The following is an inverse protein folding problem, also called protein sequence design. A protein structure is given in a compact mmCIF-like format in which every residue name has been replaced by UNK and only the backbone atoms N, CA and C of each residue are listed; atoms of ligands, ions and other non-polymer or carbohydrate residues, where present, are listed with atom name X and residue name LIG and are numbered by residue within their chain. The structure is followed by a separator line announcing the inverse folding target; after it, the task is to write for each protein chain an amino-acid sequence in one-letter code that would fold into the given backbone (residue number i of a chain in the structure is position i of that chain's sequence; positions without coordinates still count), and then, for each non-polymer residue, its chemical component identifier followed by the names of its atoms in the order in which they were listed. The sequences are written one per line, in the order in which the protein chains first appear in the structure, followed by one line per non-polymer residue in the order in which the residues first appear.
data_IF_818386636916
#
_entry.id   IF_818386636916
#
_cell.length_a   1.000
_cell.length_b   1.000
_cell.length_c   1.000
_cell.angle_alpha   90.00
_cell.angle_beta   90.00
_cell.angle_gamma   90.00
#
_symmetry.space_group_name_H-M   'P 1'
#
loop_
_entity.id
_entity.type
_entity.pdbx_description
1 polymer ?
#
# COMPACT_ATOMS: atom_id res chain seq x y z
N UNK A 1 -3.38 19.12 -5.35
CA UNK A 1 -2.35 18.57 -6.51
C UNK A 1 -2.89 19.33 -7.63
N UNK A 2 -1.99 20.48 -7.90
CA UNK A 2 -2.79 21.44 -9.24
C UNK A 2 -2.45 20.80 -10.69
N UNK A 3 -1.50 19.62 -10.61
CA UNK A 3 -0.91 19.05 -12.19
C UNK A 3 -2.37 17.72 -12.39
N UNK A 4 -2.67 17.10 -11.57
CA UNK A 4 -4.30 16.48 -11.49
C UNK A 4 -5.16 17.03 -11.95
N UNK A 5 -5.60 18.20 -11.66
CA UNK A 5 -6.94 19.08 -11.77
C UNK A 5 -6.70 19.56 -13.10
N UNK A 6 -5.21 19.83 -13.42
CA UNK A 6 -5.35 20.16 -14.55
C UNK A 6 -4.71 19.35 -15.88
N UNK A 7 -5.09 17.99 -15.66
CA UNK A 7 -4.97 17.11 -16.60
C UNK A 7 -3.59 16.84 -16.86
N UNK A 8 -2.37 17.18 -16.22
CA UNK A 8 -0.67 17.40 -16.97
C UNK A 8 -0.44 16.12 -16.00
N UNK A 9 -0.73 15.43 -15.33
CA UNK A 9 -0.11 14.51 -14.71
C UNK A 9 1.02 13.99 -15.17
N UNK A 10 0.94 13.50 -16.61
CA UNK A 10 2.01 12.72 -17.52
C UNK A 10 3.15 13.89 -17.79
N UNK A 11 3.14 15.19 -17.23
CA UNK A 11 4.26 16.05 -17.61
C UNK A 11 4.97 15.69 -16.42
N UNK A 12 4.85 15.21 -15.25
CA UNK A 12 5.53 15.45 -13.86
C UNK A 12 5.97 13.87 -14.09
N UNK A 13 5.67 12.89 -14.91
CA UNK A 13 6.28 11.49 -14.76
C UNK A 13 7.47 11.60 -15.11
N UNK A 14 8.27 10.58 -14.47
CA UNK A 14 9.62 10.37 -14.71
C UNK A 14 9.89 10.16 -16.28
N UNK A 15 10.55 10.59 -17.31
CA UNK A 15 10.66 10.45 -18.55
C UNK A 15 10.79 9.36 -18.82
N UNK A 16 11.33 8.34 -18.32
CA UNK A 16 11.66 7.17 -18.46
C UNK A 16 10.53 6.66 -18.30
N UNK A 17 9.50 6.42 -18.12
CA UNK A 17 8.44 5.77 -17.31
C UNK A 17 6.54 6.30 -18.27
N UNK A 18 7.30 7.66 -18.86
CA UNK A 18 6.41 8.42 -19.53
C UNK A 18 6.23 7.48 -20.99
N UNK A 19 4.50 7.03 -20.91
CA UNK A 19 3.96 6.42 -22.04
C UNK A 19 3.73 4.44 -21.64
N UNK A 20 4.46 4.23 -20.49
CA UNK A 20 4.81 3.22 -20.21
C UNK A 20 3.86 2.78 -18.59
N UNK A 21 2.97 3.57 -18.39
CA UNK A 21 2.32 3.26 -17.47
C UNK A 21 0.88 3.57 -17.93
N UNK A 22 0.47 1.96 -17.45
CA UNK A 22 -1.38 2.38 -17.38
C UNK A 22 -2.00 3.85 -16.96
N UNK A 23 -3.20 4.54 -17.31
CA UNK A 23 -3.39 5.66 -16.82
C UNK A 23 -4.23 5.49 -15.74
N UNK A 24 -5.38 4.18 -15.57
CA UNK A 24 -6.02 4.36 -14.27
C UNK A 24 -5.11 4.00 -13.00
N UNK A 25 -3.74 3.24 -13.03
CA UNK A 25 -3.15 3.27 -12.07
C UNK A 25 -2.17 4.36 -12.09
N UNK A 26 -1.74 5.11 -12.91
CA UNK A 26 -1.06 6.15 -12.98
C UNK A 26 -1.95 7.50 -11.74
N UNK A 27 -3.61 7.51 -12.76
CA UNK A 27 -4.50 8.15 -11.57
C UNK A 27 -4.94 7.79 -9.68
N UNK A 28 -4.73 6.54 -9.97
CA UNK A 28 -5.14 5.77 -8.67
C UNK A 28 -3.47 6.33 -7.55
N UNK A 29 -2.53 6.06 -7.91
CA UNK A 29 -1.52 6.39 -7.79
C UNK A 29 -1.45 7.88 -7.11
N UNK A 30 -1.80 8.83 -8.17
CA UNK A 30 -1.67 10.23 -7.50
C UNK A 30 -2.98 10.74 -6.92
N UNK A 31 -4.47 9.92 -6.73
CA UNK A 31 -4.78 9.91 -5.77
C UNK A 31 -4.64 9.81 -4.17
N UNK A 32 -4.25 8.47 -4.39
CA UNK A 32 -3.49 8.45 -2.91
C UNK A 32 -1.95 9.18 -2.34
N UNK A 33 -1.63 9.88 -3.73
CA UNK A 33 0.02 10.44 -3.19
C UNK A 33 -1.27 12.18 -2.94
N UNK A 34 -2.00 12.60 -3.15
CA UNK A 34 -2.65 13.89 -3.08
C UNK A 34 -3.01 13.92 -1.78
N UNK A 35 -3.67 12.59 -1.21
CA UNK A 35 -4.20 12.37 0.21
C UNK A 35 -2.82 12.37 1.22
N UNK A 36 -1.93 11.98 1.06
CA UNK A 36 -0.88 11.66 1.88
C UNK A 36 -0.43 13.12 1.61
N UNK A 37 -0.34 14.01 0.77
CA UNK A 37 -0.18 15.34 0.90
C UNK A 37 -0.97 16.43 1.38
N UNK A 38 -2.10 15.53 1.91
CA UNK A 38 -3.34 16.82 2.02
C UNK A 38 -2.47 17.42 3.34
N UNK A 39 -2.72 19.21 3.84
CA UNK A 39 -1.92 19.69 4.67
C UNK A 39 -2.67 19.58 6.25
N UNK A 40 -4.18 19.00 5.86
CA UNK A 40 -4.95 18.35 7.19
C UNK A 40 -4.35 16.85 7.67
N UNK A 41 -3.66 16.89 8.93
CA UNK A 41 -3.56 15.63 8.79
C UNK A 41 -4.58 14.81 8.84
N UNK A 42 -5.92 14.66 9.28
CA UNK A 42 -7.32 13.88 9.58
C UNK A 42 -7.37 13.59 8.28
N UNK A 43 -7.00 14.40 6.64
CA UNK A 43 -7.68 13.64 5.95
C UNK A 43 -6.10 12.57 4.98
N UNK A 44 -5.48 12.18 6.04
CA UNK A 44 -4.00 11.98 5.57
C UNK A 44 -4.37 10.42 5.56
N UNK A 45 -4.23 9.22 4.69
CA UNK A 45 -4.62 8.10 5.29
C UNK A 45 -3.92 7.35 5.60
N UNK A 46 -4.22 6.21 6.47
CA UNK A 46 -3.43 5.22 7.43
C UNK A 46 -2.43 4.89 6.26
N UNK A 47 -0.94 4.27 6.96
CA UNK A 47 -0.46 2.91 6.60
C UNK A 47 -1.06 2.09 5.66
N UNK A 48 -1.99 1.10 6.27
CA UNK A 48 -2.52 0.64 5.97
C UNK A 48 -3.41 0.46 4.55
N UNK A 49 -4.11 1.92 4.78
CA UNK A 49 -4.51 2.41 3.08
C UNK A 49 -3.82 2.58 1.95
N UNK A 50 -2.63 3.21 2.45
CA UNK A 50 -1.72 3.44 1.60
C UNK A 50 -1.31 1.94 0.62
N UNK A 51 -0.72 0.93 1.36
CA UNK A 51 -0.58 -0.41 0.72
C UNK A 51 -1.63 -0.67 0.47
N UNK A 52 -2.91 -0.80 0.72
CA UNK A 52 -3.90 -1.15 -0.24
C UNK A 52 -4.35 -0.52 -1.48
N UNK A 53 -4.01 1.14 -1.40
CA UNK A 53 -4.50 1.54 -2.73
C UNK A 53 -3.55 1.29 -3.46
N UNK A 54 -1.64 0.69 -2.80
CA UNK A 54 -0.78 0.67 -4.11
C UNK A 54 -0.90 -0.67 -4.34
N UNK A 55 -1.34 -1.59 -3.64
CA UNK A 55 -1.73 -2.96 -4.66
C UNK A 55 -3.06 -2.78 -5.43
N UNK A 56 -3.82 -2.37 -4.99
CA UNK A 56 -5.12 -2.05 -6.61
C UNK A 56 -4.16 -0.81 -7.60
N UNK A 57 -3.12 -0.23 -7.41
CA UNK A 57 -3.02 0.48 -8.46
C UNK A 57 -1.87 -0.61 -9.29
N UNK A 58 -1.19 -1.24 -8.49
CA UNK A 58 -0.10 -2.48 -9.52
C UNK A 58 -1.06 -3.28 -9.76
N UNK A 59 -2.24 -3.90 -9.70
CA UNK A 59 -3.13 -4.76 -10.32
C UNK A 59 -3.67 -3.60 -11.20
N UNK A 60 -4.23 -2.71 -11.96
CA UNK A 60 -4.80 -1.54 -12.01
C UNK A 60 -3.28 -1.99 -13.62
N UNK A 61 -2.24 -1.69 -13.23
CA UNK A 61 -0.91 -1.83 -14.39
C UNK A 61 -0.95 -2.88 -15.02
N UNK A 62 -0.93 -4.40 -14.13
CA UNK A 62 -1.48 -5.63 -14.42
C UNK A 62 -2.22 -6.53 -15.52
N UNK A 63 -3.53 -5.60 -15.27
CA UNK A 63 -4.09 -6.32 -16.29
C UNK A 63 -4.33 -5.30 -17.38
N UNK A 64 -3.68 -4.40 -17.50
CA UNK A 64 -4.17 -3.63 -18.92
C UNK A 64 -2.95 -4.04 -19.77
N UNK A 65 -1.65 -5.11 -18.96
CA UNK A 65 -0.69 -5.47 -19.78
C UNK A 65 -1.10 -7.05 -19.91
N UNK A 66 -2.49 -7.10 -20.61
CA UNK A 66 -3.19 -8.85 -20.47
C UNK A 66 -1.57 -9.77 -21.21
N UNK A 67 -0.65 -9.58 -21.75
CA UNK A 67 0.14 -10.53 -22.06
C UNK A 67 1.97 -10.36 -22.22
N UNK A 68 2.20 -10.32 -20.97
CA UNK A 68 3.65 -10.59 -20.87
C UNK A 68 4.35 -10.69 -19.52
N UNK A 69 4.01 -12.33 -19.52
CA UNK A 69 4.88 -13.02 -18.85
C UNK A 69 5.73 -13.10 -19.02
N UNK A 70 6.99 -12.10 -18.86
CA UNK A 70 8.55 -12.73 -18.88
C UNK A 70 8.83 -13.40 -18.25
N UNK A 71 8.44 -15.25 -17.62
CA UNK A 71 8.91 -15.62 -16.82
C UNK A 71 10.57 -15.66 -17.44
N UNK A 72 11.43 -15.54 -16.03
CA UNK A 72 12.82 -15.84 -16.61
C UNK A 72 12.98 -17.23 -16.18
N UNK A 73 13.33 -17.97 -17.52
CA UNK A 73 13.81 -19.15 -18.37
C UNK A 73 14.95 -19.59 -17.49
N UNK A 74 14.64 -20.43 -16.43
CA UNK A 74 15.35 -21.08 -15.42
C UNK A 74 14.99 -22.47 -15.88
N UNK A 75 16.33 -22.98 -16.70
CA UNK A 75 15.65 -24.55 -17.50
C UNK A 75 16.04 -25.33 -15.82
N UNK A 76 15.47 -26.62 -16.08
CA UNK A 76 15.73 -27.87 -15.31
C UNK A 76 14.72 -27.77 -13.94
N UNK A 77 14.29 -28.81 -13.82
CA UNK A 77 14.47 -30.53 -13.92
C UNK A 77 12.64 -30.56 -13.44
N UNK A 78 12.23 -32.06 -13.72
CA UNK A 78 11.43 -32.61 -13.00
C UNK A 78 10.83 -33.09 -12.03
N UNK A 79 9.82 -33.24 -11.67
CA UNK A 79 9.32 -34.05 -10.46
C UNK A 79 7.72 -34.17 -10.36
N UNK A 80 6.51 -34.62 -10.91
CA UNK A 80 5.61 -34.56 -10.79
C UNK A 80 4.99 -35.22 -9.41
N UNK A 81 3.31 -34.72 -9.12
CA UNK A 81 2.50 -35.73 -8.68
C UNK A 81 1.48 -35.38 -8.50
N UNK A 82 0.39 -35.90 -9.28
CA UNK A 82 -1.16 -35.71 -8.78
C UNK A 82 -1.40 -36.49 -7.45
N UNK A 83 -2.18 -35.45 -6.45
CA UNK A 83 -3.01 -35.66 -5.01
C UNK A 83 -4.60 -35.04 -4.49
N UNK A 84 -5.39 -35.75 -5.04
CA UNK A 84 -6.75 -35.46 -4.57
C UNK A 84 -7.05 -34.63 -3.22
N UNK A 85 -7.91 -34.10 -3.19
CA UNK A 85 -9.04 -34.27 -1.56
C UNK A 85 -8.44 -33.95 -0.71
N UNK A 86 -9.21 -32.88 -0.05
CA UNK A 86 -9.18 -32.62 1.19
C UNK A 86 -9.55 -31.09 1.86
N UNK A 87 -10.92 -30.70 2.08
CA UNK A 87 -11.65 -29.89 2.44
C UNK A 87 -11.74 -29.64 4.03
N UNK A 88 -10.67 -28.71 4.53
CA UNK A 88 -10.60 -28.11 5.68
C UNK A 88 -11.59 -27.27 6.54
N UNK A 89 -12.56 -28.19 6.91
CA UNK A 89 -13.45 -27.61 7.92
C UNK A 89 -13.16 -26.55 8.78
N UNK A 90 -13.66 -25.09 8.78
CA UNK A 90 -13.44 -24.11 9.45
C UNK A 90 -14.36 -24.52 10.67
N UNK A 91 -13.84 -25.02 12.07
CA UNK A 91 -14.98 -24.93 12.87
C UNK A 91 -14.50 -23.43 13.57
N UNK A 92 -16.36 -22.88 13.24
CA UNK A 92 -16.02 -21.51 14.25
C UNK A 92 -16.92 -22.18 15.58
N UNK A 93 -16.02 -22.23 16.39
CA UNK A 93 -16.43 -22.10 18.04
C UNK A 93 -15.63 -21.23 18.80
N UNK A 94 -15.66 -19.72 19.76
CA UNK A 94 -16.96 -19.99 20.50
C UNK A 94 -16.33 -18.63 21.45
N UNK A 95 -17.38 -18.03 22.04
CA UNK A 95 -16.88 -16.93 22.75
C UNK A 95 -15.82 -17.41 23.59
N UNK A 96 -14.89 -15.78 23.49
CA UNK A 96 -14.13 -15.53 25.09
C UNK A 96 -13.87 -13.98 24.44
N UNK A 97 -14.34 -13.58 25.58
CA UNK A 97 -14.59 -11.82 26.27
C UNK A 97 -13.14 -11.78 26.80
N UNK A 98 -12.55 -10.74 25.81
CA UNK A 98 -10.88 -10.03 26.36
C UNK A 98 -11.27 -8.78 27.35
N UNK A 99 -10.87 -8.56 28.70
CA UNK A 99 -11.13 -7.54 29.22
C UNK A 99 -10.01 -6.64 28.97
N UNK A 100 -9.74 -5.57 28.51
CA UNK A 100 -8.82 -4.35 28.18
C UNK A 100 -8.74 -3.51 29.60
N UNK A 101 -8.27 -3.86 30.71
CA UNK A 101 -7.85 -3.28 31.58
C UNK A 101 -6.22 -3.18 31.55
N UNK A 102 -6.07 -1.67 31.60
CA UNK A 102 -4.57 -1.52 32.30
C UNK A 102 -3.43 -1.95 31.36
N UNK A 103 -2.49 -0.77 30.41
CA UNK A 103 -1.32 -1.19 30.38
C UNK A 103 -0.86 0.53 30.63
N UNK A 104 0.11 0.43 31.32
CA UNK A 104 0.33 1.86 31.64
C UNK A 104 1.41 2.35 31.00
N UNK A 105 0.78 3.62 30.76
CA UNK A 105 1.87 4.92 29.93
C UNK A 105 3.26 5.02 30.31
N UNK A 106 4.30 3.92 30.17
CA UNK A 106 5.44 4.23 30.51
C UNK A 106 6.87 4.01 29.63
N UNK A 107 6.41 4.06 28.35
CA UNK A 107 7.85 3.99 27.16
C UNK A 107 7.63 4.67 26.13
N UNK A 108 7.50 5.98 26.77
CA UNK A 108 7.70 7.30 24.95
C UNK A 108 7.67 8.49 25.62
N UNK A 109 7.71 8.98 26.99
CA UNK A 109 8.13 10.07 27.33
C UNK A 109 9.19 10.76 27.24
N UNK A 110 10.65 9.92 27.10
CA UNK A 110 12.08 10.42 27.37
C UNK A 110 12.25 11.16 25.84
N UNK A 111 11.63 10.56 24.60
CA UNK A 111 12.03 11.06 23.15
C UNK A 111 11.39 12.65 23.34
N UNK A 112 10.49 12.90 23.57
CA UNK A 112 9.76 14.02 23.38
C UNK A 112 9.75 15.28 24.48
N UNK A 113 10.18 14.92 25.29
CA UNK A 113 10.51 15.75 26.53
C UNK A 113 11.51 17.25 26.03
N UNK A 114 12.73 17.05 25.11
CA UNK A 114 13.64 17.66 24.26
C UNK A 114 13.05 18.96 23.34
N UNK A 115 11.81 18.59 23.57
CA UNK A 115 11.10 19.59 22.08
C UNK A 115 10.02 20.69 22.71
N UNK A 116 9.79 20.67 23.84
CA UNK A 116 8.38 21.19 24.38
C UNK A 116 9.01 23.05 24.62
N UNK A 117 10.23 23.30 24.57
CA UNK A 117 10.71 24.56 24.46
C UNK A 117 11.98 25.18 23.63
N UNK A 118 11.86 24.98 22.14
CA UNK A 118 12.93 25.65 21.16
C UNK A 118 12.91 26.96 21.52
N UNK A 119 14.18 27.89 22.44
CA UNK A 119 14.42 29.08 22.20
C UNK A 119 14.70 29.61 20.61
N UNK A 120 14.19 30.10 19.51
CA UNK A 120 14.43 30.74 18.76
C UNK A 120 15.93 31.96 18.95
N UNK A 121 16.80 31.87 18.12
CA UNK A 121 17.74 32.85 17.74
C UNK A 121 17.27 33.84 17.60
#
# INVERSE_FOLDING_TARGET
MNCKKKGTLEDIVDPNLKGKINPECLKKFADTAEKCLSDSGLDRPTMGDVLWNLEFALQLQETADGSRQTTPSRGGESEDLAGEGGGMAVNVGGAGEHDVSDLSSEESSGIFSQIVNPKGR
#
